data_IF_405304143647
#
_entry.id   IF_405304143647
#
_cell.length_a   1.000
_cell.length_b   1.000
_cell.length_c   1.000
_cell.angle_alpha   90.00
_cell.angle_beta   90.00
_cell.angle_gamma   90.00
#
_symmetry.space_group_name_H-M   'P 1'
#
loop_
_entity.id
_entity.type
_entity.pdbx_description
1 polymer ?
#
# COMPACT_ATOMS: atom_id res chain seq x y z
N UNK A 1 6.52 -52.99 -40.89
CA UNK A 1 6.28 -51.14 -41.42
C UNK A 1 5.89 -50.13 -40.33
N UNK A 2 4.93 -50.88 -39.39
CA UNK A 2 4.65 -50.05 -37.94
C UNK A 2 5.88 -49.26 -37.07
N UNK A 3 7.12 -50.62 -36.64
CA UNK A 3 8.16 -49.82 -35.86
C UNK A 3 8.66 -48.72 -36.51
N UNK A 4 8.87 -48.81 -37.88
CA UNK A 4 9.56 -47.57 -38.77
C UNK A 4 8.64 -46.24 -38.90
N UNK A 5 7.62 -46.51 -38.80
CA UNK A 5 6.16 -45.45 -38.41
C UNK A 5 6.30 -44.78 -37.25
N UNK A 6 6.43 -45.31 -36.15
CA UNK A 6 6.71 -45.03 -35.12
C UNK A 6 8.04 -44.22 -34.57
N UNK A 7 9.28 -44.24 -35.40
CA UNK A 7 10.44 -43.88 -35.54
C UNK A 7 10.47 -42.67 -35.97
N UNK A 8 10.02 -42.76 -36.85
CA UNK A 8 10.12 -41.27 -37.81
C UNK A 8 8.62 -40.28 -37.25
N UNK A 9 7.53 -40.61 -36.46
CA UNK A 9 6.86 -39.80 -35.25
C UNK A 9 7.61 -39.35 -34.49
N UNK A 10 8.22 -40.21 -33.62
CA UNK A 10 9.23 -39.76 -32.28
C UNK A 10 9.89 -38.80 -33.24
N UNK A 11 11.17 -38.57 -34.19
CA UNK A 11 12.05 -37.71 -34.62
C UNK A 11 11.19 -36.70 -35.02
N UNK A 12 10.14 -36.81 -35.43
CA UNK A 12 9.54 -35.24 -35.88
C UNK A 12 9.05 -34.96 -34.88
N UNK A 13 8.61 -35.35 -33.85
CA UNK A 13 8.07 -34.94 -32.87
C UNK A 13 8.99 -33.89 -31.83
N UNK A 14 10.35 -34.66 -31.44
CA UNK A 14 11.47 -34.32 -31.32
C UNK A 14 12.15 -32.73 -31.62
N UNK A 15 12.07 -33.03 -33.29
CA UNK A 15 12.83 -31.98 -33.99
C UNK A 15 11.57 -30.81 -33.58
N UNK A 16 10.29 -31.05 -33.78
CA UNK A 16 9.23 -30.05 -33.36
C UNK A 16 10.03 -29.47 -32.05
N UNK A 17 10.22 -30.04 -31.18
CA UNK A 17 9.69 -29.46 -29.72
C UNK A 17 11.22 -28.83 -29.55
N UNK A 18 12.31 -29.33 -30.35
CA UNK A 18 14.10 -28.44 -30.50
C UNK A 18 14.01 -27.55 -31.15
N UNK A 19 12.69 -27.53 -32.17
CA UNK A 19 12.67 -26.10 -32.63
C UNK A 19 11.69 -25.51 -32.17
N UNK A 20 11.10 -25.77 -30.96
CA UNK A 20 10.28 -24.91 -30.42
C UNK A 20 10.65 -24.13 -28.88
N UNK A 21 11.96 -24.89 -28.48
CA UNK A 21 13.27 -24.43 -27.16
C UNK A 21 13.93 -23.18 -28.09
N UNK A 22 14.40 -23.85 -28.88
CA UNK A 22 15.52 -22.69 -29.90
C UNK A 22 14.37 -21.63 -29.88
N UNK A 23 13.18 -21.29 -30.75
CA UNK A 23 13.12 -20.43 -30.76
C UNK A 23 12.56 -19.39 -29.58
N UNK A 24 12.03 -20.06 -28.55
CA UNK A 24 12.22 -19.52 -27.31
C UNK A 24 12.87 -18.90 -26.47
N UNK A 25 14.80 -20.16 -26.28
CA UNK A 25 15.44 -19.20 -26.38
C UNK A 25 15.77 -18.04 -26.89
N UNK A 26 15.26 -17.48 -28.64
CA UNK A 26 16.13 -16.78 -29.17
C UNK A 26 15.51 -15.85 -28.57
N UNK A 27 13.69 -15.82 -28.35
CA UNK A 27 13.26 -14.52 -27.81
C UNK A 27 13.30 -14.14 -26.91
N UNK A 28 13.98 -15.10 -25.82
CA UNK A 28 14.30 -14.60 -24.40
C UNK A 28 15.49 -13.80 -24.87
N UNK A 29 16.47 -14.07 -25.43
CA UNK A 29 18.07 -13.02 -25.24
C UNK A 29 17.38 -12.08 -26.69
N UNK A 30 16.76 -11.96 -27.28
CA UNK A 30 16.01 -10.52 -28.17
C UNK A 30 16.21 -9.67 -26.53
N UNK A 31 14.58 -10.37 -26.20
CA UNK A 31 14.19 -9.48 -24.92
C UNK A 31 15.66 -9.16 -23.69
N UNK A 32 16.29 -10.08 -23.44
CA UNK A 32 17.73 -9.76 -22.91
C UNK A 32 18.44 -8.67 -23.90
N UNK A 33 19.01 -8.76 -24.58
CA UNK A 33 19.22 -8.00 -25.97
C UNK A 33 18.81 -6.27 -25.87
N UNK A 34 17.41 -6.55 -26.14
CA UNK A 34 16.46 -5.66 -25.97
C UNK A 34 16.75 -4.27 -24.58
N UNK A 35 16.51 -5.12 -23.39
CA UNK A 35 16.97 -4.85 -22.47
C UNK A 35 18.40 -4.18 -21.84
N UNK A 36 19.45 -4.58 -22.24
CA UNK A 36 20.62 -4.38 -22.38
C UNK A 36 20.92 -3.24 -23.20
N UNK A 37 20.10 -3.44 -24.18
CA UNK A 37 20.24 -1.46 -24.96
C UNK A 37 19.68 -0.83 -24.08
N UNK A 38 18.72 -0.78 -22.96
CA UNK A 38 18.31 0.53 -22.13
C UNK A 38 19.78 0.62 -21.24
N UNK A 39 19.95 -0.17 -20.71
CA UNK A 39 20.90 -0.24 -19.65
C UNK A 39 22.53 0.95 -20.16
N UNK A 40 22.77 0.42 -21.32
CA UNK A 40 23.43 1.09 -21.50
C UNK A 40 23.60 2.89 -22.23
N UNK A 41 22.04 3.52 -21.87
CA UNK A 41 21.38 4.64 -22.57
C UNK A 41 22.51 5.13 -21.16
N UNK A 42 22.74 6.82 -21.30
CA UNK A 42 22.72 7.44 -20.92
C UNK A 42 21.36 8.04 -19.69
N UNK A 43 21.74 8.34 -18.89
CA UNK A 43 20.21 8.85 -17.90
C UNK A 43 19.91 9.99 -18.28
N UNK A 44 20.47 11.29 -18.64
CA UNK A 44 19.65 11.91 -19.58
C UNK A 44 18.96 11.63 -20.72
N UNK A 45 18.98 10.80 -21.64
CA UNK A 45 18.79 9.96 -23.23
C UNK A 45 17.28 9.35 -22.03
N UNK A 46 17.87 8.56 -21.49
CA UNK A 46 16.57 7.92 -20.67
C UNK A 46 15.38 8.80 -20.59
N UNK A 47 15.31 10.05 -19.72
CA UNK A 47 14.83 10.97 -19.14
C UNK A 47 13.99 11.44 -20.27
N UNK A 48 14.69 12.11 -21.33
CA UNK A 48 14.87 12.43 -22.77
C UNK A 48 13.27 11.68 -23.20
N UNK A 49 13.73 10.76 -23.40
CA UNK A 49 12.75 9.23 -24.17
C UNK A 49 11.40 9.22 -23.37
N UNK A 50 11.60 9.38 -22.01
CA UNK A 50 10.59 9.62 -21.18
C UNK A 50 9.49 10.79 -21.21
N UNK A 51 9.78 11.83 -21.53
CA UNK A 51 9.52 13.44 -21.74
C UNK A 51 9.02 13.94 -23.19
N UNK A 52 9.19 12.61 -23.85
CA UNK A 52 8.30 12.63 -25.18
C UNK A 52 7.40 10.89 -25.10
N UNK A 53 7.28 10.69 -24.43
CA UNK A 53 5.95 9.41 -24.04
C UNK A 53 4.85 9.83 -25.05
N UNK A 54 4.39 8.70 -25.99
CA UNK A 54 3.04 8.88 -26.79
C UNK A 54 2.28 8.04 -25.67
N UNK A 55 1.04 7.97 -26.29
CA UNK A 55 -0.25 7.03 -25.19
C UNK A 55 0.01 5.79 -26.11
N UNK A 56 -0.10 4.78 -25.25
CA UNK A 56 0.16 3.10 -26.01
C UNK A 56 1.57 2.81 -26.23
N UNK A 57 2.65 3.90 -26.17
CA UNK A 57 3.73 3.74 -26.35
C UNK A 57 4.30 2.55 -24.88
N UNK A 58 4.97 1.57 -25.09
CA UNK A 58 5.53 0.90 -24.17
C UNK A 58 6.54 1.33 -23.67
N UNK A 59 6.55 1.45 -22.10
CA UNK A 59 7.67 2.46 -21.10
C UNK A 59 8.08 1.64 -20.23
N UNK A 60 7.69 0.50 -20.01
CA UNK A 60 8.23 -0.49 -18.65
C UNK A 60 9.86 -0.50 -18.75
N UNK A 61 10.20 -0.93 -19.37
CA UNK A 61 12.21 -0.82 -19.40
C UNK A 61 12.87 0.15 -18.86
N UNK A 62 12.15 1.92 -19.66
CA UNK A 62 12.61 2.52 -18.91
C UNK A 62 12.28 2.92 -17.69
N UNK A 63 11.44 2.36 -16.90
CA UNK A 63 11.28 2.76 -15.60
C UNK A 63 12.21 1.67 -14.51
N UNK A 64 12.05 0.58 -15.24
CA UNK A 64 13.00 -0.16 -14.37
C UNK A 64 14.31 -0.16 -14.24
N UNK A 65 14.95 0.58 -15.44
CA UNK A 65 16.38 1.28 -15.54
C UNK A 65 16.43 2.50 -14.62
N UNK A 66 15.23 3.15 -14.94
CA UNK A 66 15.00 4.15 -13.49
C UNK A 66 15.41 4.13 -12.31
N UNK A 67 14.79 2.81 -12.13
CA UNK A 67 15.02 2.76 -10.79
C UNK A 67 16.08 1.61 -9.99
N UNK A 68 16.84 1.36 -11.12
CA UNK A 68 18.29 1.01 -11.02
C UNK A 68 19.22 2.20 -10.91
N UNK A 69 19.28 3.42 -10.84
CA UNK A 69 19.63 4.40 -11.37
C UNK A 69 19.98 5.28 -9.92
N UNK A 70 20.82 5.85 -9.40
CA UNK A 70 20.90 6.89 -8.44
C UNK A 70 21.20 7.86 -9.07
N UNK A 71 20.39 8.97 -9.41
CA UNK A 71 20.07 9.72 -9.74
C UNK A 71 20.41 11.12 -9.17
N UNK A 72 21.89 11.75 -10.01
CA UNK A 72 22.13 12.69 -9.90
C UNK A 72 21.24 14.16 -9.26
N UNK A 73 21.52 14.96 -8.48
CA UNK A 73 20.56 16.27 -8.56
C UNK A 73 20.68 16.99 -10.00
N UNK A 74 21.72 16.88 -11.33
CA UNK A 74 21.29 16.89 -12.79
C UNK A 74 20.24 16.30 -13.19
N UNK A 75 20.32 15.19 -12.94
CA UNK A 75 19.18 14.00 -13.18
C UNK A 75 17.51 14.13 -12.86
N UNK A 76 17.67 14.68 -11.79
CA UNK A 76 16.72 15.61 -10.97
C UNK A 76 16.20 16.65 -11.57
N UNK A 77 16.60 17.49 -11.82
CA UNK A 77 16.61 18.94 -12.89
C UNK A 77 16.01 18.35 -13.96
N UNK A 78 16.62 17.48 -14.76
CA UNK A 78 16.52 16.88 -16.01
C UNK A 78 14.87 16.26 -16.11
N UNK A 79 14.41 15.55 -15.04
CA UNK A 79 13.55 14.95 -14.72
C UNK A 79 12.66 15.80 -14.29
N UNK A 80 12.63 16.96 -13.59
CA UNK A 80 11.80 17.94 -13.20
C UNK A 80 11.36 18.27 -14.16
N UNK A 81 11.72 18.74 -15.63
CA UNK A 81 11.62 19.29 -16.83
C UNK A 81 10.63 18.92 -17.78
N UNK A 82 10.75 17.54 -17.23
CA UNK A 82 10.51 16.25 -18.23
C UNK A 82 8.97 16.10 -17.71
N UNK A 83 8.74 16.32 -16.54
CA UNK A 83 7.27 16.13 -16.28
C UNK A 83 6.75 17.02 -16.11
N UNK A 84 7.27 18.44 -16.28
CA UNK A 84 6.92 19.56 -16.25
C UNK A 84 6.23 19.96 -17.43
N UNK A 85 7.23 19.40 -18.41
CA UNK A 85 6.82 19.62 -20.20
C UNK A 85 5.56 18.24 -20.61
N UNK A 86 5.46 17.03 -19.62
CA UNK A 86 4.58 16.36 -19.77
C UNK A 86 3.28 17.14 -19.20
N UNK A 87 3.02 17.57 -17.70
CA UNK A 87 1.80 18.55 -17.34
C UNK A 87 1.26 19.42 -18.81
N UNK A 88 2.44 20.16 -19.36
CA UNK A 88 1.95 20.90 -20.56
C UNK A 88 0.92 20.63 -21.34
N UNK A 89 1.97 19.43 -21.58
CA UNK A 89 0.98 18.81 -22.66
C UNK A 89 -0.49 18.11 -22.83
N UNK A 90 -0.50 18.01 -21.25
CA UNK A 90 -1.60 17.55 -20.88
C UNK A 90 -3.03 17.99 -20.95
N UNK A 91 -2.85 19.32 -20.76
CA UNK A 91 -4.30 20.07 -20.90
C UNK A 91 -5.13 19.46 -22.20
N UNK A 92 -5.13 19.58 -22.94
CA UNK A 92 -5.25 19.43 -24.71
C UNK A 92 -5.50 17.67 -24.71
N UNK A 93 -6.01 17.11 -23.36
CA UNK A 93 -5.69 15.64 -24.16
C UNK A 93 -7.94 15.01 -23.73
N UNK A 94 -8.08 14.12 -24.45
CA UNK A 94 -9.19 13.38 -24.18
C UNK A 94 -9.02 12.81 -22.64
N UNK A 95 -10.37 12.73 -22.43
CA UNK A 95 -10.52 12.12 -20.88
C UNK A 95 -9.73 11.00 -20.95
N UNK A 96 -10.07 9.19 -21.93
CA UNK A 96 -9.50 8.63 -21.54
C UNK A 96 -7.35 8.44 -21.76
N UNK A 97 -7.43 9.59 -22.15
CA UNK A 97 -6.00 9.29 -22.56
C UNK A 97 -5.31 10.58 -21.57
N UNK A 98 -6.08 11.10 -20.69
CA UNK A 98 -5.47 11.85 -19.89
C UNK A 98 -5.32 10.79 -18.35
N UNK A 99 -6.21 9.61 -18.25
CA UNK A 99 -5.89 9.18 -17.09
C UNK A 99 -4.50 7.85 -17.17
N UNK A 100 -4.58 7.65 -18.73
CA UNK A 100 -3.07 6.96 -18.98
C UNK A 100 -1.98 8.02 -18.71
N UNK A 101 -2.13 9.32 -19.07
CA UNK A 101 -0.99 10.06 -18.92
C UNK A 101 -0.84 10.39 -17.26
N UNK A 102 -1.72 11.08 -16.95
CA UNK A 102 -1.80 10.79 -15.25
C UNK A 102 -1.27 9.75 -14.32
N UNK A 103 -1.27 8.09 -14.89
CA UNK A 103 -0.49 7.22 -14.84
C UNK A 103 0.53 6.93 -14.78
N UNK A 104 0.97 7.99 -15.87
CA UNK A 104 2.69 7.77 -16.42
C UNK A 104 3.42 8.85 -15.55
N UNK A 105 2.52 10.34 -15.23
CA UNK A 105 3.36 11.35 -14.63
C UNK A 105 3.58 10.51 -13.09
N UNK A 106 2.55 10.10 -12.17
CA UNK A 106 2.67 9.62 -11.10
C UNK A 106 3.72 8.53 -10.74
N UNK A 107 3.95 7.80 -12.02
CA UNK A 107 4.93 6.63 -12.05
C UNK A 107 6.37 7.45 -12.08
N UNK A 108 6.72 8.47 -12.94
CA UNK A 108 7.40 9.61 -12.74
C UNK A 108 7.99 10.17 -11.50
N UNK A 109 7.20 10.80 -10.56
CA UNK A 109 7.33 11.47 -9.83
C UNK A 109 8.12 11.11 -8.52
N UNK A 110 7.60 9.25 -8.51
CA UNK A 110 8.39 9.02 -7.59
C UNK A 110 9.77 8.59 -7.05
N UNK A 111 10.52 8.67 -8.45
CA UNK A 111 11.53 9.00 -8.69
C UNK A 111 12.39 10.18 -8.40
N UNK A 112 11.83 11.31 -8.21
CA UNK A 112 12.66 12.61 -7.84
C UNK A 112 12.56 12.53 -5.91
N UNK A 113 13.20 13.14 -5.31
CA UNK A 113 13.76 13.77 -4.01
C UNK A 113 12.14 14.03 -3.17
N UNK A 114 12.07 13.69 -2.15
CA UNK A 114 10.65 14.25 -1.44
C UNK A 114 10.52 15.66 -1.80
N UNK A 115 11.48 16.69 -0.95
CA UNK A 115 11.16 17.90 -1.20
C UNK A 115 11.23 18.59 -2.49
N UNK A 116 11.36 18.12 -3.88
CA UNK A 116 11.15 18.41 -4.81
C UNK A 116 10.08 17.92 -5.79
N UNK A 117 9.93 17.17 -4.71
CA UNK A 117 8.11 16.30 -5.64
C UNK A 117 6.99 17.04 -5.05
N UNK A 118 6.99 17.85 -3.60
CA UNK A 118 5.89 18.47 -3.19
C UNK A 118 5.30 19.71 -4.15
N UNK A 119 5.59 20.69 -5.09
CA UNK A 119 5.54 21.56 -5.91
C UNK A 119 4.22 20.62 -6.44
N UNK A 120 4.10 19.03 -7.11
CA UNK A 120 3.24 18.28 -7.70
C UNK A 120 1.96 18.21 -7.09
N UNK A 121 2.32 18.61 -5.61
CA UNK A 121 0.53 18.31 -4.72
C UNK A 121 -0.08 19.30 -5.00
N UNK A 122 0.37 20.49 -4.80
CA UNK A 122 -0.95 21.29 -5.18
C UNK A 122 -1.05 21.81 -6.68
N UNK A 123 -0.37 21.45 -7.83
CA UNK A 123 -0.98 21.22 -8.94
C UNK A 123 -2.16 20.48 -9.33
N UNK A 124 -1.97 19.31 -8.60
CA UNK A 124 -2.88 18.49 -8.37
C UNK A 124 -3.80 17.64 -7.40
N UNK A 125 -3.90 18.57 -6.62
CA UNK A 125 -4.65 18.05 -5.04
C UNK A 125 -6.05 18.38 -5.25
N UNK A 126 -6.13 19.84 -6.14
CA UNK A 126 -7.58 20.41 -6.83
C UNK A 126 -8.18 19.68 -7.94
N UNK A 127 -7.27 18.54 -8.95
CA UNK A 127 -7.59 17.96 -10.05
C UNK A 127 -9.41 17.47 -9.47
N UNK A 128 -10.40 17.45 -10.91
CA UNK A 128 -11.71 17.32 -10.39
C UNK A 128 -11.42 15.65 -10.68
N UNK A 129 -10.50 14.97 -10.93
CA UNK A 129 -10.47 13.50 -11.43
C UNK A 129 -9.57 12.92 -10.27
N UNK A 130 -9.99 11.78 -9.83
CA UNK A 130 -9.34 10.78 -8.99
C UNK A 130 -7.56 10.07 -8.77
N UNK A 131 -7.90 10.15 -10.61
CA UNK A 131 -6.44 9.67 -11.13
C UNK A 131 -5.26 10.98 -11.15
N UNK A 132 -6.17 12.19 -11.43
CA UNK A 132 -5.28 13.43 -10.97
C UNK A 132 -4.56 13.81 -9.72
N UNK A 133 -5.54 13.45 -8.65
CA UNK A 133 -5.08 13.39 -7.12
C UNK A 133 -4.89 12.31 -6.52
N UNK A 134 -4.56 11.25 -7.75
CA UNK A 134 -3.53 10.19 -6.95
C UNK A 134 -2.00 10.83 -7.14
N UNK A 135 -1.75 11.47 -7.93
CA UNK A 135 -0.12 11.75 -8.18
C UNK A 135 0.27 13.04 -7.06
N UNK A 136 -1.17 13.93 -6.48
CA UNK A 136 -0.46 14.61 -5.49
C UNK A 136 -0.19 13.81 -3.99
N UNK A 137 -1.37 12.68 -4.00
CA UNK A 137 -0.96 12.03 -2.71
C UNK A 137 -0.10 11.07 -2.78
N UNK A 138 1.00 11.19 -4.57
CA UNK A 138 2.25 10.07 -4.30
C UNK A 138 3.35 11.54 -3.91
N UNK A 139 3.09 12.89 -4.39
CA UNK A 139 4.08 13.65 -3.89
C UNK A 139 4.48 13.73 -2.87
N UNK A 140 3.56 13.74 -1.40
CA UNK A 140 3.78 13.96 -0.14
C UNK A 140 3.94 12.63 0.39
N UNK A 141 4.06 11.65 -0.03
CA UNK A 141 3.96 10.40 0.26
C UNK A 141 5.13 10.29 1.83
N UNK A 142 4.80 9.97 2.70
CA UNK A 142 5.56 9.88 3.74
C UNK A 142 6.22 10.92 4.33
N UNK A 143 6.06 12.29 3.73
CA UNK A 143 7.04 13.79 4.20
C UNK A 143 5.89 14.12 5.57
N UNK A 144 6.37 15.46 5.91
CA UNK A 144 6.13 16.03 7.46
C UNK A 144 4.86 17.29 5.85
N UNK A 145 3.64 17.55 6.55
CA UNK A 145 2.54 17.86 5.62
C UNK A 145 2.27 19.16 6.06
N UNK A 146 1.86 20.21 5.85
CA UNK A 146 1.55 21.83 6.31
C UNK A 146 -0.01 21.48 6.40
N UNK A 147 -0.12 22.44 7.81
CA UNK A 147 -1.43 22.52 8.06
C UNK A 147 -2.32 23.03 7.08
N UNK A 148 -2.53 23.44 5.93
CA UNK A 148 -2.97 23.33 4.88
C UNK A 148 -3.09 22.44 4.01
N UNK A 149 -2.28 21.52 3.79
CA UNK A 149 -2.67 20.08 3.07
C UNK A 149 -3.51 19.39 3.51
N UNK A 150 -3.02 19.22 5.11
CA UNK A 150 -4.01 18.63 6.07
C UNK A 150 -5.52 18.48 5.62
N UNK A 151 -5.69 19.45 5.71
CA UNK A 151 -7.02 19.94 6.11
C UNK A 151 -7.64 19.60 4.07
N UNK A 152 -6.85 20.26 3.31
CA UNK A 152 -7.43 19.71 1.94
C UNK A 152 -7.50 18.12 2.02
N UNK A 153 -6.42 17.27 2.38
CA UNK A 153 -6.55 15.73 2.44
C UNK A 153 -8.34 15.66 3.35
N UNK A 154 -8.22 16.06 4.74
CA UNK A 154 -9.58 15.73 5.59
C UNK A 154 -10.63 16.07 4.51
N UNK A 155 -10.53 17.15 4.10
CA UNK A 155 -11.98 17.69 3.10
C UNK A 155 -12.17 16.11 2.14
N UNK A 156 -11.10 15.87 1.43
CA UNK A 156 -11.41 14.71 0.56
C UNK A 156 -11.53 13.63 1.38
N UNK A 157 -10.77 13.36 2.26
CA UNK A 157 -11.23 12.42 2.68
C UNK A 157 -12.90 12.10 3.07
N UNK A 158 -13.41 13.44 4.18
CA UNK A 158 -14.45 13.77 4.58
C UNK A 158 -15.62 13.89 3.61
N UNK A 159 -15.59 14.53 2.30
CA UNK A 159 -16.53 14.50 1.30
C UNK A 159 -16.56 13.64 0.39
N UNK A 160 -15.39 13.30 -0.23
CA UNK A 160 -14.99 12.07 -1.13
C UNK A 160 -14.94 10.51 -0.91
N UNK A 161 -14.09 10.72 0.03
CA UNK A 161 -14.07 9.14 0.68
C UNK A 161 -12.98 8.59 0.00
N UNK A 162 -12.30 9.30 0.23
CA UNK A 162 -10.99 9.17 -0.50
C UNK A 162 -10.24 8.29 0.29
N UNK A 163 -9.70 7.11 0.23
CA UNK A 163 -8.79 6.63 1.10
C UNK A 163 -7.43 7.04 1.50
N UNK A 164 -6.69 6.84 -0.17
CA UNK A 164 -6.08 7.52 -0.27
C UNK A 164 -5.30 8.96 0.62
N UNK A 165 -6.31 9.59 0.66
CA UNK A 165 -5.84 11.04 1.21
C UNK A 165 -5.47 10.59 2.66
N UNK A 166 -6.71 10.25 3.44
CA UNK A 166 -6.34 9.71 5.11
C UNK A 166 -5.30 8.80 4.55
N UNK A 167 -4.73 7.90 3.78
CA UNK A 167 -3.53 7.23 4.06
C UNK A 167 -1.98 8.36 4.04
N UNK A 168 -2.09 8.84 3.12
CA UNK A 168 -1.43 10.28 3.32
C UNK A 168 -1.25 11.19 4.51
N UNK A 169 -2.39 11.32 5.01
CA UNK A 169 -2.28 11.91 6.31
C UNK A 169 -1.76 11.22 7.65
N UNK A 170 -2.12 9.46 7.47
CA UNK A 170 -1.50 8.83 8.63
C UNK A 170 -0.13 8.68 8.28
N UNK A 171 -0.09 8.44 7.17
CA UNK A 171 1.89 8.30 6.77
C UNK A 171 2.27 9.93 7.29
N UNK A 172 2.13 10.63 7.40
CA UNK A 172 3.05 11.85 7.63
C UNK A 172 2.85 12.11 9.19
N UNK A 173 2.31 11.70 10.09
CA UNK A 173 2.76 11.54 11.43
C UNK A 173 2.32 12.62 11.90
N UNK A 174 1.54 13.46 11.21
CA UNK A 174 0.94 14.57 11.91
C UNK A 174 0.05 14.66 13.31
N UNK A 175 0.42 15.14 13.90
CA UNK A 175 -0.93 15.49 15.23
C UNK A 175 -2.14 16.52 14.58
N UNK A 176 -2.94 15.30 14.86
CA UNK A 176 -4.05 15.76 14.73
C UNK A 176 -4.79 16.13 16.12
N UNK A 177 -6.23 16.65 16.11
CA UNK A 177 -7.17 16.88 17.37
C UNK A 177 -7.75 16.02 17.13
N UNK A 178 -8.08 15.65 18.77
CA UNK A 178 -8.71 14.38 19.01
C UNK A 178 -10.56 14.44 18.15
N UNK A 179 -10.91 15.26 18.60
CA UNK A 179 -12.70 15.82 17.66
C UNK A 179 -12.15 15.22 16.52
N UNK A 180 -11.05 15.57 15.38
CA UNK A 180 -11.04 15.22 14.33
C UNK A 180 -10.54 13.81 14.14
N UNK A 181 -9.70 13.33 14.99
CA UNK A 181 -9.36 11.40 14.57
C UNK A 181 -11.01 11.09 15.03
N UNK A 182 -12.10 11.23 15.58
CA UNK A 182 -13.33 10.62 16.21
C UNK A 182 -14.14 10.25 14.76
N UNK A 183 -14.24 11.65 14.03
CA UNK A 183 -14.60 11.99 13.19
C UNK A 183 -14.18 11.08 12.13
N UNK A 184 -13.44 10.89 11.93
CA UNK A 184 -12.44 10.02 11.10
C UNK A 184 -12.74 8.81 11.40
N UNK A 185 -12.56 8.34 12.79
CA UNK A 185 -12.92 6.64 12.89
C UNK A 185 -14.65 6.31 13.07
N UNK A 186 -15.62 7.27 13.09
CA UNK A 186 -16.82 6.78 13.17
C UNK A 186 -17.18 6.66 11.34
N UNK A 187 -16.46 7.67 10.26
CA UNK A 187 -16.23 7.74 9.39
C UNK A 187 -15.54 5.67 8.30
N UNK A 188 -14.94 5.59 8.90
CA UNK A 188 -13.92 5.08 8.37
C UNK A 188 -14.40 3.48 7.73
N UNK A 189 -14.86 2.52 7.57
CA UNK A 189 -15.19 1.17 7.42
C UNK A 189 -13.89 0.53 8.38
N UNK A 190 -12.42 0.32 7.10
CA UNK A 190 -11.92 -0.42 7.58
C UNK A 190 -10.70 -0.35 8.82
N UNK A 191 -11.03 -1.01 9.65
CA UNK A 191 -10.26 -1.16 10.93
C UNK A 191 -8.66 -1.80 10.75
N UNK A 192 -8.21 -1.37 9.50
CA UNK A 192 -6.67 -2.01 9.70
C UNK A 192 -6.68 -0.01 9.55
N UNK A 193 -7.18 1.05 8.90
CA UNK A 193 -7.02 2.49 8.88
C UNK A 193 -7.60 2.80 10.06
N UNK A 194 -8.69 2.40 10.75
CA UNK A 194 -9.07 3.09 11.93
C UNK A 194 -7.64 2.80 13.56
N UNK A 195 -7.28 1.61 13.30
CA UNK A 195 -5.93 1.07 13.85
C UNK A 195 -5.06 2.22 13.59
N UNK A 196 -4.72 2.59 12.36
CA UNK A 196 -3.43 3.04 12.05
C UNK A 196 -3.50 4.62 12.51
N UNK A 197 -5.01 4.87 12.56
CA UNK A 197 -5.33 6.58 12.83
C UNK A 197 -4.64 6.54 14.93
N UNK A 198 -5.77 5.53 15.12
CA UNK A 198 -4.96 5.08 16.80
C UNK A 198 -3.96 5.20 16.87
N UNK A 199 -2.68 4.23 16.68
CA UNK A 199 -1.94 4.25 16.35
C UNK A 199 -0.24 5.96 16.39
N UNK A 200 -1.49 6.91 15.52
CA UNK A 200 -0.62 7.61 15.73
C UNK A 200 -1.20 8.79 16.49
N UNK A 201 -2.67 8.35 17.14
CA UNK A 201 -3.11 9.39 18.21
C UNK A 201 -1.95 9.00 19.79
N UNK A 202 -2.06 7.51 19.95
CA UNK A 202 -0.58 6.88 21.20
C UNK A 202 0.37 7.88 20.93
N UNK A 203 1.22 8.17 19.50
CA UNK A 203 2.67 8.40 19.27
C UNK A 203 2.56 10.01 19.79
N UNK A 204 1.79 10.40 19.10
CA UNK A 204 1.60 12.44 19.64
C UNK A 204 0.83 12.90 20.81
N UNK A 205 -0.32 11.95 21.65
CA UNK A 205 -1.08 12.45 22.25
C UNK A 205 -1.48 11.12 23.39
N UNK A 206 -0.54 10.70 24.24
CA UNK A 206 -0.53 9.49 25.23
C UNK A 206 -1.64 8.98 26.05
N UNK A 207 -2.48 10.33 26.31
CA UNK A 207 -3.38 10.73 27.55
C UNK A 207 -5.02 10.41 26.61
N UNK A 208 -4.74 11.71 25.50
CA UNK A 208 -6.35 11.46 24.72
C UNK A 208 -6.67 9.84 24.41
N UNK A 209 -5.70 9.27 23.83
CA UNK A 209 -6.06 8.01 23.36
C UNK A 209 -7.19 7.09 24.31
N UNK A 210 -6.83 7.46 25.85
CA UNK A 210 -7.53 7.00 27.13
C UNK A 210 -8.82 6.76 27.30
N UNK A 211 -9.11 8.35 26.44
CA UNK A 211 -10.36 8.47 25.99
C UNK A 211 -11.46 7.94 25.33
N UNK A 212 -10.94 7.25 24.54
CA UNK A 212 -11.43 6.97 23.21
C UNK A 212 -11.44 5.41 23.56
N UNK A 213 -10.26 4.27 24.13
CA UNK A 213 -9.76 3.48 23.93
C UNK A 213 -11.34 2.12 23.79
N UNK A 214 -12.04 2.12 25.08
CA UNK A 214 -13.21 1.51 25.07
C UNK A 214 -14.23 1.60 24.00
N UNK A 215 -14.37 2.72 22.84
CA UNK A 215 -15.61 2.73 21.73
C UNK A 215 -14.43 1.97 20.55
N UNK A 216 -12.93 1.93 20.75
CA UNK A 216 -12.48 0.92 19.62
C UNK A 216 -11.74 0.41 20.60
N UNK A 217 -12.04 -1.13 20.94
CA UNK A 217 -11.21 -1.99 21.55
C UNK A 217 -10.46 -2.54 20.34
N UNK A 218 -10.95 -2.96 19.50
CA UNK A 218 -10.08 -4.14 18.64
C UNK A 218 -9.00 -2.88 18.25
N UNK A 219 -9.24 -1.63 17.30
CA UNK A 219 -8.12 -0.76 16.97
C UNK A 219 -7.18 -0.39 17.71
N UNK A 220 -7.65 -0.38 19.03
CA UNK A 220 -6.64 -0.04 19.94
C UNK A 220 -5.58 -0.92 20.40
N UNK A 221 -5.77 -2.04 20.66
CA UNK A 221 -5.22 -3.18 21.19
C UNK A 221 -3.95 -3.86 19.63
N UNK A 222 -4.70 -3.21 18.10
CA UNK A 222 -4.06 -3.90 16.91
C UNK A 222 -2.98 -2.66 17.14
N UNK A 223 -2.93 -1.03 17.07
CA UNK A 223 -2.31 -0.06 17.80
C UNK A 223 -1.35 -0.14 18.70
N UNK A 224 -1.71 -0.93 19.44
CA UNK A 224 -0.82 -0.99 20.93
C UNK A 224 0.64 -1.90 20.16
N UNK A 225 0.20 -3.24 19.72
CA UNK A 225 0.81 -4.42 19.44
C UNK A 225 1.66 -4.20 18.41
N UNK A 226 1.39 -2.97 17.49
CA UNK A 226 2.10 -2.51 16.55
C UNK A 226 3.09 -1.21 17.03
N UNK A 227 2.94 -0.86 18.13
CA UNK A 227 3.90 0.40 18.19
C UNK A 227 4.80 -0.29 19.41
N UNK A 228 4.17 -1.29 20.34
CA UNK A 228 5.40 -2.52 21.07
C UNK A 228 5.34 -1.86 22.24
N UNK A 229 4.46 -1.14 23.00
CA UNK A 229 4.61 0.03 23.93
C UNK A 229 3.75 -0.97 25.33
N UNK A 230 4.84 -1.42 26.57
CA UNK A 230 4.17 -2.26 27.31
C UNK A 230 3.61 -2.23 28.50
N UNK A 231 3.88 -0.32 28.12
CA UNK A 231 2.57 0.42 29.14
C UNK A 231 0.99 0.43 29.21
N UNK A 232 0.74 -0.19 27.89
CA UNK A 232 -0.96 0.08 27.58
C UNK A 232 -1.08 -1.68 28.39
N UNK A 233 0.00 -2.66 28.18
CA UNK A 233 -0.90 -4.01 29.11
C UNK A 233 -2.02 -4.09 30.13
N UNK A 234 -1.82 -3.14 30.93
CA UNK A 234 -2.97 -3.02 31.73
C UNK A 234 -3.97 -2.74 31.47
N UNK A 235 -4.58 -1.77 29.94
CA UNK A 235 -5.45 -1.28 29.24
C UNK A 235 -5.91 -2.20 28.97
N UNK A 236 -5.05 -2.92 28.05
CA UNK A 236 -5.88 -3.91 26.99
C UNK A 236 -6.32 -5.50 27.63
N UNK A 237 -5.88 -5.63 28.90
CA UNK A 237 -6.66 -6.98 30.04
C UNK A 237 -7.79 -6.31 29.84
N UNK A 238 -7.84 -4.91 30.41
CA UNK A 238 -9.43 -4.12 31.34
C UNK A 238 -10.62 -4.86 29.91
N UNK A 239 -9.91 -4.55 28.52
CA UNK A 239 -10.64 -4.31 27.47
C UNK A 239 -10.75 -6.12 27.29
N UNK A 240 -9.81 -7.12 27.80
CA UNK A 240 -10.14 -8.61 27.37
C UNK A 240 -11.49 -9.08 28.31
N UNK A 241 -11.86 -8.36 29.41
CA UNK A 241 -12.68 -8.79 30.30
C UNK A 241 -14.11 -8.62 29.32
N UNK A 242 -13.85 -7.39 28.68
CA UNK A 242 -15.35 -6.81 28.07
C UNK A 242 -15.75 -7.23 26.59
N UNK A 243 -14.52 -8.12 25.90
CA UNK A 243 -14.86 -8.18 24.82
C UNK A 243 -14.17 -9.51 24.59
N UNK A 244 -14.11 -10.65 25.72
CA UNK A 244 -13.76 -11.79 25.64
C UNK A 244 -14.63 -13.28 24.98
N UNK A 245 -16.13 -13.01 24.40
CA UNK A 245 -16.44 -12.95 23.48
C UNK A 245 -16.57 -13.37 21.97
N UNK A 246 -15.75 -12.10 21.21
CA UNK A 246 -15.42 -11.72 20.23
C UNK A 246 -13.95 -12.29 19.84
N UNK A 247 -14.38 -13.26 18.77
CA UNK A 247 -13.21 -13.67 18.09
C UNK A 247 -12.23 -13.16 17.50
N UNK A 248 -12.78 -11.70 16.86
CA UNK A 248 -11.89 -10.76 16.45
C UNK A 248 -11.18 -10.30 17.05
N UNK A 249 -11.42 -10.27 18.01
CA UNK A 249 -11.18 -9.37 18.79
C UNK A 249 -9.78 -10.07 20.03
N UNK A 250 -10.22 -11.92 20.15
CA UNK A 250 -9.45 -12.13 20.90
C UNK A 250 -8.07 -12.46 19.74
N UNK A 251 -8.03 -12.97 18.19
CA UNK A 251 -7.09 -12.97 17.35
C UNK A 251 -6.20 -11.59 17.63
N UNK A 252 -6.95 -10.11 17.42
CA UNK A 252 -6.03 -9.28 17.41
C UNK A 252 -5.30 -9.10 18.57
N UNK A 253 -6.19 -9.28 19.99
CA UNK A 253 -5.54 -9.28 21.42
C UNK A 253 -4.15 -10.41 21.47
N UNK A 254 -4.26 -11.81 21.22
CA UNK A 254 -3.09 -12.54 21.07
C UNK A 254 -2.18 -12.10 20.21
N UNK A 255 -2.17 -11.32 18.85
CA UNK A 255 -1.41 -10.51 17.90
C UNK A 255 -0.43 -9.30 19.04
N UNK A 256 -1.14 -8.20 19.67
CA UNK A 256 -0.84 -7.55 20.29
C UNK A 256 0.06 -7.86 21.61
N UNK A 257 -0.29 -8.98 22.28
CA UNK A 257 0.49 -9.61 23.53
C UNK A 257 1.40 -10.53 23.06
N UNK A 258 1.81 -10.68 22.07
CA UNK A 258 2.96 -11.43 21.14
C UNK A 258 3.87 -10.61 20.59
N UNK A 259 3.40 -9.23 20.41
CA UNK A 259 4.39 -8.17 20.17
C UNK A 259 4.64 -7.34 21.43
N UNK A 260 4.10 -7.52 22.30
CA UNK A 260 4.14 -6.98 23.86
C UNK A 260 5.21 -7.85 24.43
N UNK A 261 5.66 -9.17 23.95
CA UNK A 261 6.18 -10.21 24.88
C UNK A 261 5.32 -10.87 26.41
N UNK A 262 4.62 -10.12 26.30
CA UNK A 262 3.52 -10.66 27.15
C UNK A 262 3.15 -11.94 27.40
N UNK A 263 4.28 -12.73 28.01
CA UNK A 263 3.55 -14.52 27.74
C UNK A 263 2.87 -14.72 28.81
N UNK A 264 2.96 -14.24 30.47
CA UNK A 264 1.84 -14.74 30.91
C UNK A 264 0.45 -14.21 30.84
N UNK A 265 0.55 -13.43 30.11
CA UNK A 265 -1.31 -12.86 29.30
C UNK A 265 -1.64 -13.84 28.48
N UNK A 266 -0.46 -13.99 27.42
CA UNK A 266 -0.95 -14.82 26.68
C UNK A 266 -0.97 -16.21 26.66
N UNK A 267 -0.40 -17.14 27.93
CA UNK A 267 -1.04 -17.93 28.79
C UNK A 267 -2.43 -18.07 28.68
N UNK A 268 -2.85 -17.10 29.67
CA UNK A 268 -4.01 -16.98 29.93
C UNK A 268 -4.86 -16.59 29.00
N UNK A 269 -5.12 -16.67 27.96
CA UNK A 269 -5.51 -16.04 26.78
C UNK A 269 -5.63 -17.71 26.16
N UNK A 270 -4.24 -17.90 26.69
CA UNK A 270 -4.28 -20.03 25.51
C UNK A 270 -5.66 -21.11 26.88
N UNK A 271 -5.04 -20.70 28.12
CA UNK A 271 -6.28 -21.81 28.44
C UNK A 271 -7.44 -21.24 28.32
N UNK A 272 -7.97 -19.54 28.45
CA UNK A 272 -9.16 -19.48 28.68
C UNK A 272 -10.10 -20.06 26.74
N UNK A 273 -9.28 -20.13 25.67
CA UNK A 273 -9.44 -20.83 24.51
C UNK A 273 -10.14 -21.76 24.90
N UNK A 274 -9.00 -22.57 25.10
CA UNK A 274 -9.31 -23.89 25.56
C UNK A 274 -10.35 -24.68 26.24
N UNK A 275 -10.39 -24.01 27.18
CA UNK A 275 -11.70 -23.80 27.74
C UNK A 275 -13.05 -23.91 27.34
N UNK A 276 -13.08 -22.64 26.52
CA UNK A 276 -14.35 -22.19 26.06
C UNK A 276 -14.59 -23.26 24.68
N UNK A 277 -13.13 -23.46 23.99
CA UNK A 277 -13.25 -24.97 22.56
C UNK A 277 -14.30 -26.39 23.59
N UNK A 278 -13.58 -26.88 24.68
CA UNK A 278 -14.21 -27.81 25.58
C UNK A 278 -15.41 -27.58 25.46
N UNK A 279 -15.99 -26.58 26.22
CA UNK A 279 -17.64 -26.56 26.05
C UNK A 279 -18.33 -26.63 24.81
N UNK A 280 -17.85 -26.09 23.83
CA UNK A 280 -18.72 -26.11 22.32
C UNK A 280 -18.62 -27.36 21.43
N UNK A 281 -17.85 -28.51 22.17
CA UNK A 281 -17.53 -29.35 21.90
C UNK A 281 -17.83 -30.60 22.47
N UNK A 282 -18.85 -30.22 23.86
CA UNK A 282 -19.72 -31.16 24.59
C UNK A 282 -20.98 -31.57 23.95
N UNK A 283 -21.26 -32.27 23.36
CA UNK A 283 -22.49 -32.65 22.88
C UNK A 283 -23.47 -32.59 23.67
N UNK A 284 -24.53 -31.49 23.43
CA UNK A 284 -25.59 -31.51 24.36
C UNK A 284 -26.66 -32.75 24.39
N UNK A 285 -26.36 -33.22 25.19
CA UNK A 285 -27.20 -34.49 25.76
C UNK A 285 -28.73 -34.41 24.86
N UNK A 286 -29.00 -35.11 23.91
CA UNK A 286 -30.67 -35.03 23.87
C UNK A 286 -31.28 -35.46 25.49
N UNK A 287 -32.65 -34.49 25.54
CA UNK A 287 -33.00 -34.22 26.25
C UNK A 287 -34.08 -35.43 25.93
N UNK A 288 -34.08 -36.83 27.21
CA UNK A 288 -35.20 -37.25 27.09
C UNK A 288 -36.08 -36.80 27.71
N UNK A 289 -37.29 -36.50 26.51
CA UNK A 289 -38.81 -36.07 27.22
C UNK A 289 -39.22 -37.62 27.64
N UNK A 290 -39.88 -37.24 28.81
CA UNK A 290 -40.48 -37.85 29.58
C UNK A 290 -41.88 -37.47 30.06
#
# INVERSE_FOLDING_TARGET
MERLVNIFEIEKNNLITENFELEYKLKELEQTIEYAKFRCLPTSKLIEELSNYQIDTFVENYFYRLNELKLTVKDCNLLIDSIDKLINKYTNLTTKDKIKFENFIRRLIVYLPSHLRHKYFDIFINSTRKSGRKIAYKSICKDLLTKNQINLLLELYLKKREEESLKSIIFSSVKLDLEIIISILEKTDNKYWKARLIQNLILNEQNEVLKIYSMYPFEFVHAVGRIGNKKYIKVIKELFEENKNDFDFLSIYAYSLGKLGAKKELNNLSKYIKTKGKALNCPQGTSKEV
#
